data_IF_978819100081
#
_entry.id   IF_978819100081
#
_cell.length_a   1.000
_cell.length_b   1.000
_cell.length_c   1.000
_cell.angle_alpha   90.00
_cell.angle_beta   90.00
_cell.angle_gamma   90.00
#
_symmetry.space_group_name_H-M   'P 1'
#
loop_
_entity.id
_entity.type
_entity.pdbx_description
1 polymer ?
#
# COMPACT_ATOMS: atom_id res chain seq x y z
N UNK A 1 5.19 14.96 8.73
CA UNK A 1 4.30 13.56 8.76
C UNK A 1 3.29 13.55 8.21
N UNK A 2 3.41 13.07 6.99
CA UNK A 2 2.69 12.08 6.41
C UNK A 2 1.71 11.16 6.59
N UNK A 3 0.65 11.17 7.15
CA UNK A 3 -0.38 9.78 7.45
C UNK A 3 -0.59 9.16 5.85
N UNK A 4 0.26 7.64 6.52
CA UNK A 4 0.16 6.51 5.38
C UNK A 4 -1.16 6.06 4.71
N UNK A 5 -1.85 6.47 5.58
CA UNK A 5 -3.64 6.39 5.29
C UNK A 5 -3.46 7.33 3.77
N UNK A 6 -3.62 8.55 4.05
CA UNK A 6 -4.02 9.58 2.94
C UNK A 6 -2.79 9.38 1.49
N UNK A 7 -1.48 8.84 1.94
CA UNK A 7 0.03 8.35 0.63
C UNK A 7 -1.53 6.94 -0.02
N UNK A 8 -2.00 6.26 0.76
CA UNK A 8 -2.92 5.11 0.33
C UNK A 8 -3.97 5.54 -0.29
N UNK A 9 -4.81 6.33 0.10
CA UNK A 9 -5.91 6.86 -0.04
C UNK A 9 -5.93 7.31 -1.52
N UNK A 10 -4.56 8.18 -1.80
CA UNK A 10 -4.28 8.59 -2.86
C UNK A 10 -4.15 7.59 -4.21
N UNK A 11 -3.28 6.71 -3.91
CA UNK A 11 -2.75 5.83 -4.43
C UNK A 11 -4.25 4.96 -5.04
N UNK A 12 -5.33 4.33 -3.96
CA UNK A 12 -6.40 3.94 -4.76
C UNK A 12 -7.61 4.85 -5.25
N UNK A 13 -7.26 6.33 -5.56
CA UNK A 13 -7.69 7.15 -5.88
C UNK A 13 -7.47 6.92 -7.52
N UNK A 14 -5.76 7.15 -7.85
CA UNK A 14 -5.42 7.14 -9.00
C UNK A 14 -5.20 5.90 -10.19
N UNK A 15 -5.33 5.18 -8.86
CA UNK A 15 -5.87 3.39 -9.43
C UNK A 15 -7.33 2.44 -8.57
N UNK A 16 -8.29 2.75 -9.07
CA UNK A 16 -9.57 2.21 -8.28
C UNK A 16 -9.51 0.57 -8.49
N UNK A 17 -9.43 -0.11 -7.77
CA UNK A 17 -9.14 -1.14 -7.75
C UNK A 17 -8.56 -2.09 -6.65
N UNK A 18 -8.05 -3.35 -7.13
CA UNK A 18 -7.48 -4.40 -6.11
C UNK A 18 -5.99 -3.21 -5.42
N UNK A 19 -6.08 -3.49 -4.44
CA UNK A 19 -4.66 -2.77 -3.41
C UNK A 19 -3.20 -3.63 -4.37
N UNK A 20 -2.70 -2.91 -4.80
CA UNK A 20 -1.68 -3.92 -5.14
C UNK A 20 -0.50 -3.53 -3.82
N UNK A 21 0.34 -4.53 -2.61
CA UNK A 21 1.33 -4.82 -2.23
C UNK A 21 2.28 -3.49 -2.48
N UNK A 22 3.20 -4.03 -4.03
CA UNK A 22 4.23 -3.53 -4.50
C UNK A 22 3.62 -1.79 -4.27
N UNK A 23 2.98 -1.57 -5.12
CA UNK A 23 2.43 0.26 -5.42
C UNK A 23 2.53 0.93 -3.69
N UNK A 24 2.00 0.15 -2.58
CA UNK A 24 1.44 0.87 -1.33
C UNK A 24 2.89 0.74 -1.10
N UNK A 25 3.81 -0.16 -1.05
CA UNK A 25 4.97 0.17 -0.35
C UNK A 25 5.58 0.98 -1.32
N UNK A 26 5.65 1.35 -2.47
CA UNK A 26 6.88 2.12 -3.22
C UNK A 26 6.22 3.59 -3.23
N UNK A 27 4.45 3.78 -2.41
CA UNK A 27 4.38 4.90 -2.43
C UNK A 27 4.30 5.67 -0.89
N UNK A 28 4.47 4.64 -0.18
CA UNK A 28 4.94 4.78 1.80
C UNK A 28 6.58 5.09 1.03
N UNK A 29 7.72 4.53 0.87
CA UNK A 29 9.00 4.53 0.65
C UNK A 29 9.12 5.95 0.25
N UNK A 30 8.39 6.07 -1.11
CA UNK A 30 8.29 7.69 -1.43
C UNK A 30 8.12 9.41 -0.91
N UNK A 31 7.41 9.17 0.47
CA UNK A 31 6.72 9.77 1.57
C UNK A 31 8.01 9.59 2.52
N UNK A 32 8.82 8.70 2.78
CA UNK A 32 10.17 8.96 3.40
C UNK A 32 9.69 7.65 4.41
N UNK A 33 8.82 6.74 4.80
CA UNK A 33 8.60 5.32 5.59
C UNK A 33 9.92 4.70 5.16
N UNK A 34 10.66 4.56 6.13
CA UNK A 34 11.91 3.47 6.61
C UNK A 34 11.36 2.52 6.66
N UNK A 35 10.26 2.40 7.49
CA UNK A 35 9.93 0.71 8.10
C UNK A 35 10.11 -0.18 7.14
N UNK A 36 10.01 -2.13 7.71
CA UNK A 36 10.83 -2.93 6.83
C UNK A 36 9.64 -3.53 6.06
N UNK A 37 9.55 -4.26 5.10
CA UNK A 37 8.48 -4.53 3.89
C UNK A 37 7.50 -5.13 4.55
N UNK A 38 7.44 -5.80 5.29
CA UNK A 38 6.92 -7.10 6.48
C UNK A 38 5.41 -5.68 7.32
N UNK A 39 6.24 -5.27 7.72
CA UNK A 39 4.93 -3.80 8.82
C UNK A 39 4.39 -3.06 7.25
N UNK A 40 4.90 -2.63 6.07
CA UNK A 40 4.67 -2.06 5.15
C UNK A 40 3.83 -2.86 4.43
N UNK A 41 3.57 -4.26 4.50
CA UNK A 41 2.71 -5.06 3.55
C UNK A 41 1.89 -5.54 4.88
N UNK A 42 1.88 -5.22 6.10
CA UNK A 42 0.63 -5.28 7.02
C UNK A 42 -0.51 -4.29 7.26
N UNK A 43 0.82 -2.90 7.16
CA UNK A 43 -0.28 -1.43 7.06
C UNK A 43 -0.95 -2.02 5.31
N UNK A 44 -0.81 -1.83 4.35
CA UNK A 44 -1.54 -1.99 3.22
C UNK A 44 -2.63 -3.44 2.97
N UNK A 45 -1.91 -4.27 4.17
CA UNK A 45 -3.12 -5.32 3.75
C UNK A 45 -4.69 -4.65 4.88
N UNK A 46 -3.90 -4.46 5.98
CA UNK A 46 -5.09 -3.71 6.92
C UNK A 46 -5.53 -2.57 6.04
N UNK A 47 -5.01 -1.30 5.58
CA UNK A 47 -5.87 -0.58 4.84
C UNK A 47 -6.81 -1.38 3.97
N UNK A 48 -6.36 -2.30 3.03
CA UNK A 48 -7.39 -3.28 1.68
C UNK A 48 -8.61 -3.30 2.67
N UNK A 49 -8.12 -4.28 3.79
CA UNK A 49 -8.94 -5.13 4.76
C UNK A 49 -10.39 -3.58 5.15
N UNK A 50 -9.94 -2.64 5.47
CA UNK A 50 -11.00 -1.10 5.91
C UNK A 50 -11.71 -0.78 4.99
N UNK A 51 -10.90 -0.76 3.68
CA UNK A 51 -11.20 -0.11 2.48
C UNK A 51 -12.77 -1.19 1.77
N UNK A 52 -12.65 -2.46 2.38
CA UNK A 52 -13.31 -3.57 1.50
C UNK A 52 -12.99 -3.91 0.10
N UNK A 53 -11.53 -3.73 -0.05
CA UNK A 53 -10.67 -4.03 -1.32
C UNK A 53 -10.23 -5.39 -1.14
N UNK A 54 -9.87 -5.85 -2.54
CA UNK A 54 -9.14 -7.11 -2.72
C UNK A 54 -7.80 -6.61 -2.79
N UNK A 55 -6.80 -7.17 -2.57
CA UNK A 55 -5.33 -7.41 -2.21
C UNK A 55 -4.82 -8.13 -3.68
N UNK A 56 -3.97 -7.43 -4.08
CA UNK A 56 -3.46 -7.72 -5.20
C UNK A 56 -1.88 -8.07 -4.98
N UNK A 57 -1.57 -9.61 -5.05
CA UNK A 57 0.32 -9.91 -4.77
C UNK A 57 0.44 -9.66 -6.02
N UNK A 58 1.05 -9.20 -6.22
CA UNK A 58 2.31 -8.74 -7.68
C UNK A 58 3.74 -9.51 -7.04
N UNK A 59 3.36 -10.64 -7.55
CA UNK A 59 4.64 -11.48 -7.18
C UNK A 59 5.50 -10.71 -7.61
N UNK A 60 6.36 -10.28 -7.58
CA UNK A 60 7.58 -10.05 -8.48
C UNK A 60 8.62 -11.02 -8.42
N UNK A 61 7.98 -11.97 -9.68
CA UNK A 61 9.34 -12.99 -10.54
C UNK A 61 10.31 -12.47 -10.34
N UNK A 62 11.34 -13.00 -9.24
CA UNK A 62 12.62 -12.89 -9.13
C UNK A 62 13.49 -14.23 -9.76
#
# INVERSE_FOLDING_TARGET
MTDEKTVLEKLLADSPGPVSIAAGVAALRAVGNDEDDEELQSLIGTFAAERGRAIRFDLVHN
#
